data_IF_669156660070
#
_entry.id   IF_669156660070
#
_cell.length_a   1.000
_cell.length_b   1.000
_cell.length_c   1.000
_cell.angle_alpha   90.00
_cell.angle_beta   90.00
_cell.angle_gamma   90.00
#
_symmetry.space_group_name_H-M   'P 1'
#
loop_
_entity.id
_entity.type
_entity.pdbx_description
1 polymer ?
#
# COMPACT_ATOMS: atom_id res chain seq x y z
N UNK A 1 1.69 8.52 52.80
CA UNK A 1 2.08 8.63 51.04
C UNK A 1 2.41 7.14 50.83
N UNK A 2 2.21 6.24 50.96
CA UNK A 2 2.20 4.93 50.74
C UNK A 2 1.37 4.02 49.30
N UNK A 3 -0.02 4.79 49.01
CA UNK A 3 -1.07 4.64 47.93
C UNK A 3 -0.83 4.93 46.68
N UNK A 4 0.02 6.30 46.82
CA UNK A 4 0.09 7.30 45.56
C UNK A 4 0.77 5.97 44.05
N UNK A 5 1.66 5.35 44.92
CA UNK A 5 3.14 4.37 44.18
C UNK A 5 2.60 3.51 43.38
N UNK A 6 1.29 3.05 44.46
CA UNK A 6 0.52 1.77 43.52
C UNK A 6 -0.42 2.15 42.46
N UNK A 7 -0.71 3.10 42.52
CA UNK A 7 -1.66 3.67 41.63
C UNK A 7 -1.01 4.13 40.36
N UNK A 8 -0.15 4.69 40.46
CA UNK A 8 1.27 5.24 39.47
C UNK A 8 1.66 4.03 38.78
N UNK A 9 2.00 2.58 39.14
CA UNK A 9 2.40 1.29 38.79
C UNK A 9 0.86 0.88 37.94
N UNK A 10 -0.39 0.95 38.52
CA UNK A 10 -1.17 0.40 37.56
C UNK A 10 -1.50 1.62 36.28
N UNK A 11 -1.47 2.39 36.53
CA UNK A 11 -1.44 3.62 35.13
C UNK A 11 -0.31 3.49 34.49
N UNK A 12 1.06 2.66 34.31
CA UNK A 12 2.01 3.06 33.50
C UNK A 12 1.37 1.34 33.14
N UNK A 13 0.79 0.19 33.75
CA UNK A 13 0.63 -1.04 32.74
C UNK A 13 0.02 -1.02 31.96
N UNK A 14 -1.12 0.10 32.32
CA UNK A 14 -2.70 0.48 31.27
C UNK A 14 -2.08 0.77 29.78
N UNK A 15 -0.97 1.78 29.93
CA UNK A 15 -0.60 2.13 28.03
C UNK A 15 -0.46 1.09 27.48
N UNK A 16 -0.14 0.07 27.43
CA UNK A 16 0.78 -1.13 26.46
C UNK A 16 -0.72 -2.25 25.94
N UNK A 17 -1.78 -1.28 25.54
CA UNK A 17 -2.87 -2.20 25.15
C UNK A 17 -3.59 -0.53 24.62
N UNK A 18 -3.60 -0.23 23.45
CA UNK A 18 -4.43 -1.00 22.21
C UNK A 18 -3.65 -0.64 21.07
N UNK A 19 -2.79 -1.44 20.32
CA UNK A 19 -2.07 -1.24 19.01
C UNK A 19 -2.72 -2.24 18.24
N UNK A 20 -3.88 -2.11 18.10
CA UNK A 20 -4.62 -2.95 16.76
C UNK A 20 -4.30 -2.33 15.45
N UNK A 21 -3.29 -3.08 14.69
CA UNK A 21 -2.76 -2.89 13.41
C UNK A 21 -4.37 -3.18 12.45
N UNK A 22 -3.95 -2.81 11.02
CA UNK A 22 -5.33 -2.63 10.58
C UNK A 22 -5.17 -4.20 9.46
N UNK A 23 -5.90 -4.73 9.17
CA UNK A 23 -5.56 -5.92 8.01
C UNK A 23 -6.92 -5.86 7.70
N UNK A 24 -7.04 -5.74 6.12
CA UNK A 24 -8.36 -6.19 5.14
C UNK A 24 -8.34 -5.87 3.76
N UNK A 25 -9.13 -6.56 3.00
CA UNK A 25 -8.87 -6.69 1.52
C UNK A 25 -10.31 -5.97 0.99
N UNK A 26 -11.26 -5.28 1.86
CA UNK A 26 -12.30 -4.40 1.39
C UNK A 26 -11.73 -3.18 0.57
N UNK A 27 -11.88 -3.53 -0.80
CA UNK A 27 -11.66 -2.15 -1.64
C UNK A 27 -11.86 -1.28 -1.63
N UNK A 28 -13.47 -0.94 -0.78
CA UNK A 28 -13.88 0.34 -0.96
C UNK A 28 -13.24 0.94 -0.16
N UNK A 29 -12.23 0.60 1.32
CA UNK A 29 -11.73 1.83 2.28
C UNK A 29 -10.35 1.44 1.62
N UNK A 30 -9.19 0.76 0.57
CA UNK A 30 -8.30 0.46 0.79
C UNK A 30 -7.53 1.80 -0.36
N UNK A 31 -8.22 2.74 -0.86
CA UNK A 31 -7.66 3.95 -1.27
C UNK A 31 -7.66 4.83 -0.17
N UNK A 32 -8.40 5.37 0.62
CA UNK A 32 -8.43 5.73 2.10
C UNK A 32 -7.49 5.35 2.81
N UNK A 33 -7.13 4.36 3.13
CA UNK A 33 -6.31 3.72 3.73
C UNK A 33 -4.62 4.39 3.46
N UNK A 34 -4.62 4.04 1.82
CA UNK A 34 -3.28 4.23 1.49
C UNK A 34 -3.21 5.81 1.23
N UNK A 35 -4.01 6.53 0.70
CA UNK A 35 -4.17 8.37 0.60
C UNK A 35 -4.45 9.01 1.10
N UNK A 36 -5.12 8.25 2.59
CA UNK A 36 -5.72 9.42 3.49
C UNK A 36 -6.79 10.28 2.52
N UNK A 37 -7.25 9.92 1.04
CA UNK A 37 -8.51 10.67 0.60
C UNK A 37 -9.83 9.96 -0.01
N UNK A 38 -10.48 10.59 -0.27
CA UNK A 38 -11.25 10.21 -1.04
C UNK A 38 -11.35 9.61 -2.76
N UNK A 39 -11.94 8.02 -2.85
CA UNK A 39 -11.55 7.83 -4.19
C UNK A 39 -12.03 8.75 -5.32
N UNK A 40 -11.50 9.15 -5.94
CA UNK A 40 -11.71 10.52 -6.82
C UNK A 40 -13.00 9.52 -7.57
N UNK A 41 -13.82 10.05 -8.27
CA UNK A 41 -14.97 9.65 -9.25
C UNK A 41 -14.46 8.99 -10.75
N UNK A 42 -12.79 9.45 -10.98
CA UNK A 42 -12.03 8.78 -12.17
C UNK A 42 -11.35 7.82 -12.07
N UNK A 43 -11.93 7.14 -10.86
CA UNK A 43 -10.62 6.04 -10.50
C UNK A 43 -11.95 5.12 -10.03
N UNK A 44 -12.08 3.64 -10.32
CA UNK A 44 -12.10 2.43 -9.45
C UNK A 44 -11.57 1.72 -9.20
N UNK A 45 -11.13 1.31 -7.75
CA UNK A 45 -10.52 -0.08 -6.85
C UNK A 45 -11.21 -1.28 -7.44
N UNK A 46 -10.65 -2.16 -7.94
CA UNK A 46 -11.02 -3.45 -8.50
C UNK A 46 -10.83 -4.55 -7.82
N UNK A 47 -9.57 -4.25 -6.58
CA UNK A 47 -9.34 -4.98 -5.68
C UNK A 47 -8.43 -4.22 -5.38
N UNK A 48 -8.37 -4.65 -4.08
CA UNK A 48 -7.19 -4.21 -2.41
C UNK A 48 -6.65 -4.87 -1.41
N UNK A 49 -5.49 -4.91 -1.17
CA UNK A 49 -5.03 -5.77 0.06
C UNK A 49 -4.05 -4.52 1.39
N UNK A 50 -4.48 -4.52 2.30
CA UNK A 50 -3.90 -3.80 2.86
C UNK A 50 -3.56 -3.93 4.76
N UNK A 51 -2.30 -3.91 5.03
CA UNK A 51 -2.07 -4.20 6.42
C UNK A 51 -1.28 -2.71 6.84
N UNK A 52 -1.55 -2.33 8.13
CA UNK A 52 -0.99 -1.67 8.76
C UNK A 52 -0.63 -1.70 10.07
N UNK A 53 0.23 -1.44 10.40
CA UNK A 53 0.81 -2.02 12.15
C UNK A 53 0.22 -0.43 13.25
N UNK A 54 0.09 -1.49 14.26
CA UNK A 54 -0.81 -0.54 14.94
C UNK A 54 0.42 0.29 16.03
N UNK A 55 1.62 0.28 15.63
CA UNK A 55 2.31 1.01 16.43
C UNK A 55 2.60 2.69 16.05
N UNK A 56 3.09 3.31 16.95
CA UNK A 56 2.94 4.91 16.88
C UNK A 56 3.37 5.37 14.89
N UNK A 57 4.30 4.89 14.69
CA UNK A 57 4.62 4.76 13.73
C UNK A 57 3.56 4.29 12.35
N UNK A 58 3.70 4.99 11.15
CA UNK A 58 2.67 4.55 10.39
C UNK A 58 3.12 3.82 9.28
N UNK A 59 3.28 2.50 9.76
CA UNK A 59 4.05 1.47 8.60
C UNK A 59 2.83 0.23 7.84
N UNK A 60 3.48 0.42 7.21
CA UNK A 60 1.91 -0.08 6.35
C UNK A 60 2.95 -0.69 4.87
N UNK A 61 1.68 -2.13 4.63
CA UNK A 61 1.97 -2.59 2.84
C UNK A 61 0.32 -2.92 2.14
N UNK A 62 0.88 -2.49 1.11
CA UNK A 62 -0.18 -2.48 0.62
C UNK A 62 -0.07 -2.94 -0.86
N UNK A 63 -1.24 -3.68 -1.53
CA UNK A 63 -1.37 -4.29 -3.24
C UNK A 63 -2.96 -3.31 -3.23
N UNK A 64 -2.58 -2.79 -4.75
CA UNK A 64 -4.14 -2.21 -5.17
C UNK A 64 -4.09 -2.12 -6.69
N UNK A 65 -5.39 -2.50 -6.86
CA UNK A 65 -5.49 -2.79 -8.53
C UNK A 65 -6.71 -2.08 -8.78
N UNK A 66 -6.23 -0.66 -9.16
CA UNK A 66 -6.81 0.19 -10.10
C UNK A 66 -7.33 0.10 -11.30
N UNK A 67 -8.50 0.98 -11.29
CA UNK A 67 -8.99 1.22 -13.25
C UNK A 67 -9.15 2.71 -13.34
N UNK A 68 -8.09 3.81 -13.45
CA UNK A 68 -7.93 4.74 -13.28
C UNK A 68 -8.71 5.16 -14.95
N UNK A 69 -9.38 6.64 -15.34
CA UNK A 69 -9.40 7.58 -16.56
C UNK A 69 -8.02 7.47 -17.17
N UNK A 70 -7.59 7.85 -18.49
CA UNK A 70 -6.53 7.73 -18.73
C UNK A 70 -5.92 9.27 -18.18
N UNK A 71 -6.89 10.57 -18.30
CA UNK A 71 -6.80 11.36 -17.21
C UNK A 71 -5.89 11.70 -16.15
N UNK A 72 -6.77 10.81 -15.48
CA UNK A 72 -6.32 10.87 -13.88
C UNK A 72 -4.74 10.74 -14.37
N UNK A 73 -4.56 8.95 -14.69
CA UNK A 73 -3.17 8.50 -14.36
C UNK A 73 -2.41 9.29 -15.25
N UNK A 74 -2.83 10.27 -15.92
CA UNK A 74 -1.56 10.91 -16.61
C UNK A 74 -1.42 12.17 -15.67
N UNK A 75 -2.09 12.83 -14.78
CA UNK A 75 -2.24 13.65 -13.93
C UNK A 75 -1.42 13.03 -12.66
N UNK A 76 -1.88 12.16 -12.07
CA UNK A 76 -0.70 11.36 -11.21
C UNK A 76 0.91 11.15 -11.57
N UNK A 77 1.11 10.48 -12.56
CA UNK A 77 2.44 10.60 -13.10
C UNK A 77 3.08 11.65 -12.93
N UNK A 78 2.39 12.84 -13.10
CA UNK A 78 2.80 14.20 -13.33
C UNK A 78 3.09 14.60 -11.94
N UNK A 79 2.21 14.72 -10.66
CA UNK A 79 1.88 14.96 -9.56
C UNK A 79 3.21 14.42 -8.80
N UNK A 80 3.39 12.91 -9.28
CA UNK A 80 4.14 11.56 -8.34
C UNK A 80 5.47 11.82 -9.07
N UNK A 81 6.00 12.32 -10.41
CA UNK A 81 7.01 12.88 -11.24
C UNK A 81 7.86 11.31 -11.73
N UNK A 82 6.53 10.39 -11.81
CA UNK A 82 6.56 9.15 -12.73
C UNK A 82 7.80 8.64 -13.03
N UNK A 83 7.48 9.58 -14.13
CA UNK A 83 8.63 9.15 -16.15
C UNK A 83 10.25 9.73 -15.39
N UNK A 84 10.34 10.17 -14.33
CA UNK A 84 11.71 10.06 -14.10
C UNK A 84 12.16 8.65 -13.29
N UNK A 85 11.48 8.52 -12.64
CA UNK A 85 11.14 6.47 -12.02
C UNK A 85 11.06 5.49 -12.58
N UNK A 86 11.17 5.88 -14.22
CA UNK A 86 10.86 4.74 -15.16
C UNK A 86 11.44 3.72 -14.89
N UNK A 87 11.32 2.48 -15.20
CA UNK A 87 12.00 1.69 -14.90
C UNK A 87 12.12 0.17 -15.97
N UNK A 88 12.71 -0.67 -16.04
CA UNK A 88 12.70 -2.10 -16.81
C UNK A 88 11.96 -3.07 -15.68
N UNK A 89 11.29 -3.71 -16.34
CA UNK A 89 10.82 -5.14 -15.60
C UNK A 89 11.96 -6.66 -15.84
N UNK A 90 12.82 -5.88 -14.88
CA UNK A 90 13.78 -6.57 -14.22
C UNK A 90 13.80 -8.02 -13.52
N UNK A 91 14.60 -9.37 -13.72
CA UNK A 91 14.63 -10.38 -12.71
C UNK A 91 14.43 -9.91 -11.38
N UNK A 92 14.54 -8.89 -10.56
CA UNK A 92 14.76 -8.36 -9.45
C UNK A 92 12.93 -8.14 -8.98
N UNK A 93 12.04 -8.02 -9.70
CA UNK A 93 11.11 -7.30 -9.56
C UNK A 93 10.35 -8.63 -10.27
N UNK A 94 10.61 -9.52 -10.58
CA UNK A 94 10.02 -10.70 -10.92
C UNK A 94 10.43 -11.71 -9.27
N UNK A 95 11.28 -11.82 -8.68
CA UNK A 95 11.50 -11.91 -8.12
C UNK A 95 10.85 -11.52 -6.63
N UNK A 96 10.23 -10.77 -6.34
CA UNK A 96 9.51 -9.58 -5.63
C UNK A 96 8.13 -10.54 -5.95
N UNK A 97 7.56 -10.80 -7.20
CA UNK A 97 6.74 -11.31 -7.32
C UNK A 97 6.44 -12.76 -7.14
N UNK A 98 7.36 -13.17 -6.18
CA UNK A 98 7.08 -14.55 -6.22
C UNK A 98 6.67 -14.80 -4.32
N UNK A 99 5.70 -15.72 -4.23
CA UNK A 99 4.96 -15.53 -2.79
C UNK A 99 5.74 -15.68 -1.35
N UNK A 100 7.09 -16.41 -1.41
CA UNK A 100 7.89 -16.12 -0.79
C UNK A 100 9.10 -15.21 -0.85
N UNK A 101 8.84 -14.00 -1.29
CA UNK A 101 9.22 -13.00 -0.84
C UNK A 101 8.54 -12.40 0.56
N UNK A 102 10.04 -11.65 1.12
CA UNK A 102 9.78 -10.91 2.35
C UNK A 102 9.24 -9.88 2.74
N UNK A 103 7.99 -10.35 3.34
CA UNK A 103 6.62 -9.07 3.74
C UNK A 103 5.40 -8.81 4.74
N UNK A 104 4.84 -7.75 4.98
CA UNK A 104 3.93 -7.77 5.96
C UNK A 104 2.39 -8.90 5.47
N UNK A 105 2.38 -8.48 4.30
CA UNK A 105 1.24 -9.38 3.59
C UNK A 105 1.77 -10.69 2.87
N UNK A 106 1.08 -11.71 2.96
CA UNK A 106 1.23 -12.73 1.35
C UNK A 106 0.79 -11.81 -0.01
N UNK A 107 1.35 -11.87 -1.12
CA UNK A 107 1.18 -10.97 -2.31
C UNK A 107 0.01 -11.75 -2.86
N UNK A 108 -1.24 -10.91 -3.29
CA UNK A 108 -2.24 -11.53 -3.31
C UNK A 108 -2.67 -12.11 -5.18
N UNK A 109 -3.56 -13.29 -5.21
CA UNK A 109 -4.08 -13.92 -5.96
C UNK A 109 -3.71 -13.59 -7.19
N UNK A 110 -4.81 -12.25 -6.93
CA UNK A 110 -5.36 -11.39 -8.04
C UNK A 110 -4.02 -9.90 -8.46
N UNK A 111 -3.19 -10.12 -7.97
CA UNK A 111 -1.99 -8.79 -7.75
C UNK A 111 -0.93 -9.78 -8.98
N UNK A 112 -1.22 -9.66 -10.44
CA UNK A 112 -0.56 -10.45 -11.38
C UNK A 112 -0.04 -8.75 -12.58
N UNK A 113 0.68 -8.25 -11.91
CA UNK A 113 1.10 -7.04 -13.27
C UNK A 113 1.72 -7.69 -14.56
N UNK A 114 1.23 -7.57 -16.10
CA UNK A 114 1.75 -8.33 -16.79
C UNK A 114 3.10 -7.43 -17.57
N UNK A 115 3.76 -8.24 -18.03
CA UNK A 115 5.54 -7.93 -18.96
C UNK A 115 5.10 -6.72 -19.91
N UNK A 116 3.96 -6.55 -20.52
CA UNK A 116 3.77 -5.79 -21.35
C UNK A 116 3.45 -3.72 -20.53
N UNK A 117 3.30 -4.16 -18.93
CA UNK A 117 2.96 -3.00 -18.69
C UNK A 117 4.65 -1.97 -18.21
N UNK A 118 4.27 -1.07 -18.15
CA UNK A 118 4.99 0.06 -17.82
C UNK A 118 5.45 0.00 -16.96
N UNK A 119 6.99 0.04 -16.34
CA UNK A 119 7.11 -0.14 -14.62
C UNK A 119 7.76 1.23 -14.19
N UNK A 120 7.07 1.61 -13.19
CA UNK A 120 7.24 2.92 -12.17
C UNK A 120 7.95 2.50 -10.84
N UNK A 121 9.39 2.92 -10.34
CA UNK A 121 9.56 2.56 -9.24
C UNK A 121 10.04 3.60 -8.48
N UNK A 122 9.67 4.28 -7.77
CA UNK A 122 9.75 5.22 -6.63
C UNK A 122 9.55 5.44 -4.98
N UNK A 123 11.00 5.13 -4.48
CA UNK A 123 11.46 4.55 -3.36
C UNK A 123 10.68 2.85 -3.26
N UNK A 124 10.28 2.93 -2.31
CA UNK A 124 9.53 1.96 -1.96
C UNK A 124 7.52 1.53 -2.50
N UNK A 125 7.32 2.67 -3.71
CA UNK A 125 6.68 2.71 -4.30
C UNK A 125 6.62 2.11 -5.57
N UNK A 126 5.80 0.91 -6.32
CA UNK A 126 6.07 0.15 -7.46
C UNK A 126 4.82 0.79 -8.03
N UNK A 127 4.87 0.69 -9.16
CA UNK A 127 3.32 1.18 -10.45
C UNK A 127 3.73 0.31 -11.38
N UNK A 128 2.44 -0.63 -11.87
CA UNK A 128 2.40 -0.76 -12.85
C UNK A 128 1.28 -0.64 -14.07
N UNK A 129 1.60 0.11 -14.70
CA UNK A 129 0.64 0.41 -15.59
C UNK A 129 0.38 -0.38 -16.83
N UNK A 130 -0.67 -0.72 -17.61
CA UNK A 130 -0.82 -1.40 -19.01
C UNK A 130 -1.78 -0.23 -19.71
N UNK A 131 -1.13 0.20 -20.63
CA UNK A 131 -1.62 0.93 -21.98
C UNK A 131 -2.71 0.81 -22.22
N UNK A 132 -2.97 -0.89 -22.54
CA UNK A 132 -3.93 -1.28 -23.24
C UNK A 132 -5.21 -1.66 -22.56
N UNK A 133 -5.21 -2.19 -21.41
CA UNK A 133 -6.46 -2.38 -20.37
C UNK A 133 -7.11 -1.33 -19.17
N UNK A 134 -6.11 -0.59 -19.03
CA UNK A 134 -6.04 0.40 -18.09
C UNK A 134 -6.07 0.05 -16.82
N UNK A 135 -5.44 -0.93 -16.55
CA UNK A 135 -4.71 -1.66 -15.25
C UNK A 135 -3.64 -1.10 -14.68
N UNK A 136 -3.98 -0.69 -13.38
CA UNK A 136 -2.76 -0.11 -12.79
C UNK A 136 -2.69 -1.12 -11.82
N UNK A 137 -1.78 -1.71 -11.52
CA UNK A 137 -1.05 -2.19 -10.04
C UNK A 137 -0.13 -1.46 -9.37
N UNK A 138 -0.33 -1.35 -8.03
CA UNK A 138 0.14 -0.48 -7.30
C UNK A 138 0.57 -1.71 -6.22
N UNK A 139 1.86 -1.65 -5.51
CA UNK A 139 2.72 -2.16 -4.34
C UNK A 139 3.33 -1.30 -3.80
N UNK A 140 3.08 -1.05 -2.42
CA UNK A 140 4.02 -0.02 -1.90
C UNK A 140 4.12 -0.72 -0.47
N UNK A 141 5.34 -0.16 -0.07
CA UNK A 141 5.82 -0.39 2.01
C UNK A 141 6.35 0.59 2.52
N UNK A 142 6.01 1.35 3.63
CA UNK A 142 6.21 2.49 3.82
C UNK A 142 6.71 1.56 5.47
N UNK A 143 7.74 1.33 6.08
CA UNK A 143 8.03 1.06 7.26
C UNK A 143 8.99 2.26 8.12
#
# INVERSE_FOLDING_TARGET
MRNFKNILSIFISAICVISCGIETDDKDEIYYLWTNAELPKDVLTINGKYWESGHFTKEYEVYIHLKPTVKWWNEFKKVNELDSAKSNFSEDIILKLKPNYNRAINLPEWFKPNKNSTFYQKKDSEFYWNEKTKDLFIHEIQL
#
